data_IF_996662867256
#
_entry.id   IF_996662867256
#
_cell.length_a   1.000
_cell.length_b   1.000
_cell.length_c   1.000
_cell.angle_alpha   90.00
_cell.angle_beta   90.00
_cell.angle_gamma   90.00
#
_symmetry.space_group_name_H-M   'P 1'
#
loop_
_entity.id
_entity.type
_entity.pdbx_description
1 polymer ?
#
# COMPACT_ATOMS: atom_id res chain seq x y z
N UNK A 1 -18.49 -18.11 2.96
CA UNK A 1 -19.28 -18.00 2.73
C UNK A 1 -19.51 -16.63 3.33
N UNK A 2 -20.50 -15.18 2.71
CA UNK A 2 -20.47 -14.12 3.64
C UNK A 2 -21.88 -14.55 3.84
N UNK A 3 -22.08 -14.12 5.13
CA UNK A 3 -22.96 -14.17 5.88
C UNK A 3 -23.05 -12.79 6.99
N UNK A 4 -24.06 -12.01 7.18
CA UNK A 4 -24.85 -11.09 7.14
C UNK A 4 -25.99 -11.03 8.28
N UNK A 5 -26.03 -10.86 9.40
CA UNK A 5 -27.16 -10.60 9.90
C UNK A 5 -27.56 -9.98 11.00
N UNK A 6 -29.07 -10.18 11.44
CA UNK A 6 -29.66 -9.39 12.71
C UNK A 6 -29.97 -10.57 13.40
N UNK A 7 -29.34 -10.61 15.15
CA UNK A 7 -30.12 -11.47 16.11
C UNK A 7 -31.73 -10.64 16.30
N UNK A 8 -32.69 -11.66 16.36
CA UNK A 8 -33.96 -11.08 16.30
C UNK A 8 -34.30 -11.81 17.84
N UNK A 9 -34.44 -11.23 18.95
CA UNK A 9 -34.27 -11.28 20.27
C UNK A 9 -35.84 -11.93 20.77
N UNK A 10 -36.72 -11.67 20.05
CA UNK A 10 -37.84 -12.07 20.84
C UNK A 10 -37.97 -13.65 20.09
N UNK A 11 -37.56 -14.01 18.89
CA UNK A 11 -37.57 -15.51 18.42
C UNK A 11 -36.17 -16.12 18.24
N UNK A 12 -35.66 -16.04 18.79
CA UNK A 12 -34.07 -16.27 19.56
C UNK A 12 -33.46 -16.85 18.41
N UNK A 13 -33.52 -16.14 17.31
CA UNK A 13 -33.02 -16.51 15.81
C UNK A 13 -31.96 -15.64 15.28
N UNK A 14 -31.38 -15.94 14.53
CA UNK A 14 -30.40 -14.59 13.21
C UNK A 14 -31.35 -15.00 12.46
N UNK A 15 -31.45 -13.69 11.84
CA UNK A 15 -32.30 -13.22 10.55
C UNK A 15 -30.99 -13.08 9.88
N UNK A 16 -30.52 -13.69 8.39
CA UNK A 16 -29.75 -13.30 7.79
C UNK A 16 -30.39 -12.63 6.72
N UNK A 17 -29.49 -11.37 6.70
CA UNK A 17 -29.92 -9.96 5.47
C UNK A 17 -28.68 -10.36 4.29
N UNK A 18 -27.97 -10.95 4.46
CA UNK A 18 -26.93 -11.52 3.25
C UNK A 18 -26.99 -13.15 3.54
N UNK A 19 -27.12 -14.01 2.60
CA UNK A 19 -26.13 -15.40 2.24
C UNK A 19 -25.46 -15.34 1.37
N UNK A 20 -24.25 -15.51 1.29
CA UNK A 20 -23.43 -15.64 -0.34
C UNK A 20 -22.35 -16.25 -0.03
N UNK A 21 -22.70 -17.44 -0.97
CA UNK A 21 -21.36 -18.27 -1.28
C UNK A 21 -19.92 -17.58 -2.44
N UNK A 22 -18.78 -17.65 -1.77
CA UNK A 22 -18.00 -17.36 -3.10
C UNK A 22 -16.99 -17.97 -2.92
N UNK A 23 -16.84 -18.45 -4.24
CA UNK A 23 -15.90 -19.60 -5.12
C UNK A 23 -14.86 -18.53 -5.53
N UNK A 24 -13.38 -18.53 -4.73
CA UNK A 24 -11.91 -18.22 -5.19
C UNK A 24 -10.75 -19.11 -5.71
N UNK A 25 -10.77 -18.43 -6.97
CA UNK A 25 -9.78 -19.27 -7.82
C UNK A 25 -8.42 -18.10 -7.66
N UNK A 26 -7.63 -18.93 -7.34
CA UNK A 26 -6.31 -17.45 -6.90
C UNK A 26 -4.49 -18.20 -7.82
N UNK A 27 -4.09 -17.37 -8.46
CA UNK A 27 -2.71 -17.82 -9.15
C UNK A 27 -1.91 -16.46 -8.85
N UNK A 28 -0.99 -17.25 -7.60
CA UNK A 28 -0.18 -16.36 -7.00
C UNK A 28 1.19 -16.69 -7.75
N UNK A 29 2.40 -15.44 -8.28
CA UNK A 29 3.43 -15.44 -8.69
C UNK A 29 4.20 -15.29 -8.07
N UNK A 30 5.45 -15.35 -7.64
CA UNK A 30 6.33 -14.76 -6.86
C UNK A 30 8.09 -14.87 -7.52
N UNK A 31 8.45 -13.67 -8.02
CA UNK A 31 9.82 -14.09 -8.06
C UNK A 31 10.71 -12.85 -6.98
N UNK A 32 11.95 -13.53 -6.48
CA UNK A 32 12.52 -12.76 -5.81
C UNK A 32 14.55 -12.99 -6.35
N UNK A 33 15.14 -11.98 -6.23
CA UNK A 33 16.13 -12.48 -6.16
C UNK A 33 16.77 -11.30 -5.36
N UNK A 34 18.52 -11.75 -4.77
CA UNK A 34 18.96 -11.38 -3.86
C UNK A 34 20.70 -11.62 -4.82
N UNK A 35 21.40 -9.80 -4.60
CA UNK A 35 22.72 -9.51 -4.49
C UNK A 35 23.51 -8.84 -3.54
N UNK A 36 24.43 -9.51 -2.56
CA UNK A 36 25.20 -8.99 -2.45
C UNK A 36 26.59 -9.32 -2.51
N UNK A 37 27.25 -7.94 -3.30
CA UNK A 37 29.23 -7.87 -2.65
C UNK A 37 29.29 -7.28 -1.83
N UNK A 38 30.63 -7.64 -1.69
CA UNK A 38 31.39 -7.31 -0.48
C UNK A 38 32.97 -7.07 -0.97
N UNK A 39 33.36 -5.99 -0.49
CA UNK A 39 34.35 -5.82 -0.33
C UNK A 39 35.52 -5.76 0.87
N UNK A 40 36.20 -6.14 1.03
CA UNK A 40 36.76 -5.81 2.06
C UNK A 40 38.73 -5.34 1.89
N UNK A 41 39.06 -4.27 2.21
CA UNK A 41 40.72 -3.81 2.02
C UNK A 41 41.71 -4.41 2.27
N UNK A 42 43.15 -4.57 1.56
CA UNK A 42 43.60 -5.47 2.16
C UNK A 42 44.15 -5.15 3.76
N UNK A 43 43.90 -4.37 4.08
CA UNK A 43 44.66 -3.80 5.49
C UNK A 43 43.68 -4.99 6.74
N UNK A 44 42.30 -5.04 6.36
CA UNK A 44 41.37 -5.36 6.98
C UNK A 44 40.31 -4.59 7.23
N UNK A 45 40.86 -3.30 7.49
CA UNK A 45 40.19 -1.94 8.24
C UNK A 45 38.94 -1.56 7.36
N UNK A 46 38.81 -1.30 6.12
CA UNK A 46 37.62 -0.70 5.38
C UNK A 46 36.47 -2.42 5.07
N UNK A 47 35.60 -1.69 5.16
CA UNK A 47 34.58 -2.92 3.92
C UNK A 47 33.62 -2.27 3.96
N UNK A 48 33.20 -2.41 3.02
CA UNK A 48 31.74 -1.88 1.87
C UNK A 48 31.09 -2.82 1.45
N UNK A 49 30.34 -3.02 1.51
CA UNK A 49 28.94 -4.02 1.05
C UNK A 49 27.83 -3.21 0.28
N UNK A 50 27.31 -3.74 -1.33
CA UNK A 50 26.11 -3.47 -1.36
C UNK A 50 25.14 -4.66 -1.21
N UNK A 51 23.96 -4.47 -1.28
CA UNK A 51 22.97 -5.49 -0.92
C UNK A 51 22.09 -4.72 -1.76
N UNK A 52 21.21 -5.40 -2.89
CA UNK A 52 20.16 -5.83 -3.20
C UNK A 52 19.30 -6.61 -3.18
N UNK A 53 17.76 -5.61 -3.14
CA UNK A 53 16.45 -6.99 -2.83
C UNK A 53 15.83 -6.54 -3.88
N UNK A 54 15.41 -7.27 -4.91
CA UNK A 54 14.35 -7.49 -5.50
C UNK A 54 13.14 -8.51 -5.66
N UNK A 55 11.86 -8.17 -5.27
CA UNK A 55 10.80 -8.90 -4.85
C UNK A 55 9.80 -8.84 -5.77
N UNK A 56 9.31 -9.72 -6.22
CA UNK A 56 7.76 -9.35 -7.24
C UNK A 56 6.85 -10.70 -6.95
N UNK A 57 5.17 -9.71 -6.70
CA UNK A 57 4.16 -10.81 -6.63
C UNK A 57 3.06 -10.15 -7.38
N UNK A 58 3.12 -11.29 -7.67
CA UNK A 58 1.51 -10.88 -9.03
C UNK A 58 0.72 -11.85 -8.64
N UNK A 59 -0.72 -11.81 -8.24
CA UNK A 59 -1.89 -12.42 -7.57
C UNK A 59 -3.25 -11.79 -8.39
N UNK A 60 -3.17 -13.07 -9.13
CA UNK A 60 -4.54 -12.79 -10.15
C UNK A 60 -6.01 -13.57 -9.04
N UNK A 61 -6.87 -12.99 -9.12
CA UNK A 61 -7.82 -13.59 -8.64
C UNK A 61 -9.20 -13.60 -9.13
N UNK A 62 -9.66 -14.66 -9.28
CA UNK A 62 -11.22 -14.53 -10.17
C UNK A 62 -12.24 -15.19 -8.97
N UNK A 63 -13.39 -14.70 -8.62
CA UNK A 63 -14.46 -15.08 -7.59
C UNK A 63 -15.64 -14.53 -8.50
N UNK A 64 -16.66 -16.44 -7.79
CA UNK A 64 -17.87 -16.04 -8.63
C UNK A 64 -18.59 -16.48 -7.02
N UNK A 65 -19.33 -14.96 -7.35
CA UNK A 65 -20.54 -15.60 -6.05
C UNK A 65 -21.84 -15.78 -6.07
N UNK A 66 -22.56 -16.07 -5.22
CA UNK A 66 -24.01 -16.45 -5.55
C UNK A 66 -24.36 -16.87 -4.12
N UNK A 67 -25.98 -16.52 -3.89
CA UNK A 67 -26.55 -16.21 -2.62
C UNK A 67 -27.76 -15.15 -2.79
N UNK A 68 -28.10 -14.82 -1.46
CA UNK A 68 -29.29 -14.28 -1.26
C UNK A 68 -28.56 -12.39 -1.08
N UNK A 69 -28.99 -11.40 -1.57
CA UNK A 69 -28.64 -9.74 -0.58
C UNK A 69 -29.90 -9.67 0.58
N UNK A 70 -29.28 -8.51 0.82
CA UNK A 70 -29.94 -8.24 1.80
C UNK A 70 -31.34 -7.86 1.69
N UNK A 71 -31.70 -7.85 0.32
CA UNK A 71 -33.23 -7.47 0.24
C UNK A 71 -34.07 -8.81 -0.34
N UNK A 72 -33.12 -9.70 0.15
CA UNK A 72 -33.54 -10.92 -0.13
C UNK A 72 -33.92 -11.77 -1.36
N UNK A 73 -33.39 -10.93 -2.39
CA UNK A 73 -32.80 -11.15 -3.50
C UNK A 73 -32.22 -12.61 -4.49
N UNK A 74 -32.14 -12.94 -5.32
CA UNK A 74 -30.71 -13.85 -5.85
C UNK A 74 -29.82 -13.06 -6.23
N UNK A 75 -28.85 -12.89 -5.62
CA UNK A 75 -27.30 -12.40 -6.76
C UNK A 75 -26.81 -13.28 -6.54
N UNK A 76 -26.18 -12.89 -8.12
CA UNK A 76 -24.97 -13.55 -9.10
C UNK A 76 -24.23 -12.29 -9.17
N UNK A 77 -22.51 -12.75 -8.76
CA UNK A 77 -21.55 -11.84 -9.17
C UNK A 77 -20.47 -12.20 -9.53
N UNK A 78 -19.55 -11.45 -9.82
CA UNK A 78 -18.02 -12.10 -9.94
C UNK A 78 -17.10 -10.68 -10.02
N UNK A 79 -15.98 -11.49 -9.73
CA UNK A 79 -14.78 -10.35 -9.49
C UNK A 79 -13.68 -10.94 -10.31
N UNK A 80 -13.42 -10.05 -11.04
CA UNK A 80 -11.73 -10.51 -12.04
C UNK A 80 -10.85 -9.29 -11.41
N UNK A 81 -9.93 -9.78 -10.67
CA UNK A 81 -8.91 -8.86 -9.61
C UNK A 81 -7.36 -9.25 -10.34
N UNK A 82 -6.44 -8.86 -10.68
CA UNK A 82 -5.45 -8.46 -10.77
C UNK A 82 -4.70 -7.59 -10.19
N UNK A 83 -3.41 -8.06 -9.26
CA UNK A 83 -2.57 -6.94 -8.54
C UNK A 83 -1.20 -7.72 -8.82
N UNK A 84 -0.13 -6.67 -9.39
CA UNK A 84 1.23 -6.87 -8.84
C UNK A 84 1.58 -6.16 -7.93
N UNK A 85 2.59 -6.27 -6.98
CA UNK A 85 3.33 -5.61 -6.25
C UNK A 85 5.29 -5.51 -6.37
N UNK A 86 5.85 -4.71 -7.27
CA UNK A 86 7.33 -5.22 -6.80
C UNK A 86 7.85 -4.23 -6.07
N UNK A 87 8.83 -4.54 -5.31
CA UNK A 87 9.75 -3.63 -4.41
C UNK A 87 11.47 -4.23 -4.58
N UNK A 88 11.53 -3.30 -4.46
CA UNK A 88 13.32 -2.71 -4.47
C UNK A 88 13.98 -2.14 -3.58
N UNK A 89 15.17 -2.59 -3.09
CA UNK A 89 15.99 -2.03 -2.26
C UNK A 89 17.61 -1.96 -2.74
N UNK A 90 17.79 -1.11 -2.38
CA UNK A 90 19.32 -1.24 -2.80
C UNK A 90 20.55 -0.28 -1.15
N UNK A 91 20.88 -1.26 -0.98
CA UNK A 91 21.54 -0.65 -0.05
C UNK A 91 23.52 -0.83 -0.09
N UNK A 92 24.39 0.79 0.11
CA UNK A 92 25.36 0.89 -0.05
C UNK A 92 25.92 0.80 1.55
N UNK A 93 26.65 0.21 2.47
CA UNK A 93 27.27 0.46 3.91
C UNK A 93 28.37 0.41 3.38
N UNK A 94 29.32 1.07 4.36
CA UNK A 94 31.05 1.10 4.57
C UNK A 94 30.84 1.17 6.02
N UNK A 95 31.80 0.31 6.54
CA UNK A 95 32.71 0.14 7.93
C UNK A 95 34.54 0.45 7.49
N UNK A 96 34.50 1.71 8.51
CA UNK A 96 35.98 1.42 8.68
C UNK A 96 36.23 1.53 10.40
N UNK A 97 37.30 0.69 10.07
CA UNK A 97 38.13 0.57 11.67
C UNK A 97 39.38 0.88 12.01
N UNK A 98 39.52 2.10 12.76
CA UNK A 98 40.49 2.94 12.74
C UNK A 98 41.04 2.57 14.48
N UNK A 99 42.79 3.55 14.85
CA UNK A 99 42.65 2.30 16.00
C UNK A 99 42.10 3.11 17.17
N UNK A 100 41.23 3.67 17.20
CA UNK A 100 40.86 4.44 18.43
C UNK A 100 39.43 5.11 18.09
N UNK A 101 38.73 4.80 16.69
CA UNK A 101 37.59 5.25 16.48
C UNK A 101 36.76 3.62 15.29
N UNK A 102 35.51 3.63 15.52
CA UNK A 102 35.14 3.12 14.54
C UNK A 102 33.98 4.03 13.73
N UNK A 103 33.86 3.90 12.45
CA UNK A 103 32.92 4.37 11.37
C UNK A 103 32.06 3.69 10.76
N UNK A 104 30.80 4.19 10.42
CA UNK A 104 29.73 3.41 9.65
C UNK A 104 28.90 4.31 9.33
N UNK A 105 28.98 3.78 7.82
CA UNK A 105 27.79 4.69 7.00
C UNK A 105 26.89 3.41 6.24
N UNK A 106 25.97 4.17 6.36
CA UNK A 106 24.87 3.38 5.32
C UNK A 106 23.81 4.77 4.35
N UNK A 107 23.81 4.03 3.02
CA UNK A 107 23.09 4.84 1.99
C UNK A 107 21.75 3.80 1.48
N UNK A 108 20.72 4.00 1.65
CA UNK A 108 19.86 3.23 0.67
C UNK A 108 18.68 3.67 0.00
N UNK A 109 18.37 3.04 -0.67
CA UNK A 109 17.18 3.70 -1.93
C UNK A 109 16.07 2.50 -2.38
N UNK A 110 14.99 2.84 -1.85
CA UNK A 110 14.10 1.29 -1.44
C UNK A 110 12.86 2.16 -2.86
N UNK A 111 12.49 1.05 -4.27
CA UNK A 111 11.16 1.21 -4.49
C UNK A 111 10.09 0.45 -4.07
N UNK A 112 8.60 0.95 -3.94
CA UNK A 112 8.21 -0.20 -3.83
C UNK A 112 6.86 0.42 -4.97
N UNK A 113 6.32 -0.49 -5.63
CA UNK A 113 5.03 -0.34 -6.51
C UNK A 113 3.83 -1.24 -6.26
N UNK A 114 2.53 -0.44 -6.35
CA UNK A 114 1.57 -1.53 -6.58
C UNK A 114 0.49 -1.50 -8.27
N UNK A 115 0.24 -2.06 -8.38
CA UNK A 115 -0.48 -2.15 -9.79
C UNK A 115 -1.60 -2.86 -9.56
N UNK A 116 -2.95 -2.20 -10.02
CA UNK A 116 -4.19 -3.08 -10.12
C UNK A 116 -4.69 -2.61 -11.78
N UNK A 117 -4.51 -2.91 -12.39
CA UNK A 117 -4.79 -3.02 -13.84
C UNK A 117 -6.73 -3.32 -13.94
N UNK A 118 -7.47 -2.26 -13.98
CA UNK A 118 -8.45 -3.02 -14.54
C UNK A 118 -9.04 -4.23 -13.57
N UNK A 119 -9.10 -4.10 -12.41
CA UNK A 119 -10.29 -4.53 -11.80
C UNK A 119 -11.68 -4.88 -11.93
N UNK A 120 -12.35 -5.93 -12.76
CA UNK A 120 -13.39 -5.58 -12.94
C UNK A 120 -14.08 -6.55 -12.10
N UNK A 121 -15.57 -5.86 -11.43
CA UNK A 121 -16.77 -6.37 -10.86
C UNK A 121 -18.12 -5.89 -11.24
N UNK A 122 -18.98 -6.88 -11.46
CA UNK A 122 -20.54 -7.02 -11.46
C UNK A 122 -20.90 -7.70 -10.52
N UNK A 123 -22.40 -7.38 -10.27
CA UNK A 123 -23.54 -7.85 -9.65
C UNK A 123 -24.75 -7.92 -10.49
N UNK A 124 -25.18 -9.15 -10.35
CA UNK A 124 -26.88 -9.22 -10.72
C UNK A 124 -27.97 -9.50 -9.81
N UNK A 125 -29.12 -8.69 -9.60
CA UNK A 125 -29.71 -9.46 -8.56
C UNK A 125 -31.60 -9.78 -9.54
N UNK A 126 -31.48 -10.88 -9.22
CA UNK A 126 -32.90 -11.73 -9.59
C UNK A 126 -33.99 -11.08 -8.77
N UNK A 127 -34.07 -9.81 -8.85
CA UNK A 127 -35.70 -9.35 -7.92
C UNK A 127 -36.70 -10.38 -8.32
N UNK A 128 -36.98 -10.67 -9.71
CA UNK A 128 -38.06 -10.82 -9.65
C UNK A 128 -38.04 -12.19 -10.26
N UNK A 129 -37.44 -13.34 -10.32
CA UNK A 129 -37.85 -14.20 -10.42
C UNK A 129 -37.13 -14.80 -12.09
N UNK A 130 -36.73 -13.92 -12.88
CA UNK A 130 -36.85 -13.59 -14.10
C UNK A 130 -35.29 -13.36 -14.84
N UNK A 131 -34.05 -13.45 -13.92
CA UNK A 131 -32.98 -12.99 -14.23
C UNK A 131 -32.77 -11.94 -14.60
N UNK A 132 -33.39 -10.84 -14.11
CA UNK A 132 -33.57 -9.53 -14.32
C UNK A 132 -31.86 -9.18 -14.19
N UNK A 133 -31.03 -8.29 -15.10
CA UNK A 133 -29.78 -7.67 -14.57
C UNK A 133 -29.83 -6.58 -13.64
N UNK A 134 -30.37 -6.30 -12.51
CA UNK A 134 -30.42 -4.96 -12.41
C UNK A 134 -28.95 -3.92 -12.72
N UNK A 135 -29.21 -3.71 -13.52
CA UNK A 135 -27.84 -2.09 -13.48
C UNK A 135 -28.46 -1.45 -12.95
N UNK A 136 -28.89 -1.05 -11.75
CA UNK A 136 -29.29 0.51 -10.99
C UNK A 136 -28.09 0.71 -10.90
N UNK A 137 -28.41 2.56 -10.95
CA UNK A 137 -27.57 3.46 -11.45
C UNK A 137 -26.50 3.67 -10.14
N UNK A 138 -25.08 2.78 -10.50
CA UNK A 138 -24.05 3.47 -9.91
C UNK A 138 -23.35 2.10 -9.35
N UNK A 139 -23.57 0.76 -9.47
CA UNK A 139 -22.50 0.04 -8.78
C UNK A 139 -22.56 -1.81 -9.21
N UNK A 140 -23.27 -1.65 -10.36
CA UNK A 140 -23.14 -3.41 -10.79
C UNK A 140 -22.04 -3.78 -11.45
N UNK A 141 -21.58 -2.88 -12.20
CA UNK A 141 -20.43 -2.79 -13.11
C UNK A 141 -19.69 -2.22 -12.96
N UNK A 142 -18.52 -2.13 -12.47
CA UNK A 142 -17.43 -1.17 -12.80
C UNK A 142 -16.17 -2.09 -12.66
N UNK A 143 -15.07 -0.95 -13.41
CA UNK A 143 -13.79 -0.86 -13.53
C UNK A 143 -13.22 -0.04 -12.73
N UNK A 144 -11.96 -0.79 -11.75
CA UNK A 144 -10.84 -0.16 -10.82
C UNK A 144 -9.67 -0.37 -11.34
N UNK A 145 -8.62 0.75 -11.53
CA UNK A 145 -7.69 1.34 -12.15
C UNK A 145 -6.89 1.90 -10.95
N UNK A 146 -5.87 0.90 -9.74
CA UNK A 146 -5.04 1.50 -9.00
C UNK A 146 -3.83 1.73 -9.17
N UNK A 147 -2.84 2.70 -8.97
CA UNK A 147 -1.41 2.81 -8.96
C UNK A 147 -1.08 3.26 -7.71
N UNK A 148 0.00 2.80 -7.02
CA UNK A 148 0.99 3.23 -6.04
C UNK A 148 2.14 2.91 -6.48
N UNK A 149 2.72 4.63 -6.13
CA UNK A 149 4.52 4.63 -6.41
C UNK A 149 5.06 4.78 -4.86
N UNK A 150 6.14 4.64 -4.90
CA UNK A 150 7.13 5.27 -3.13
C UNK A 150 8.72 5.08 -3.33
N UNK A 151 8.79 5.78 -3.25
CA UNK A 151 10.17 6.21 -2.87
C UNK A 151 11.01 6.31 -1.99
N UNK A 152 11.80 5.78 -1.20
CA UNK A 152 12.31 6.05 -0.08
C UNK A 152 13.66 5.81 0.08
N UNK A 153 14.34 7.48 0.56
CA UNK A 153 16.03 7.36 0.63
C UNK A 153 16.19 7.25 1.83
N UNK A 154 17.18 7.08 2.12
CA UNK A 154 17.70 7.12 3.61
C UNK A 154 19.29 7.12 3.84
N UNK A 155 20.14 7.53 5.12
CA UNK A 155 21.25 7.87 5.04
C UNK A 155 21.57 8.04 6.84
N UNK A 156 22.36 6.76 6.88
CA UNK A 156 22.86 6.55 8.46
C UNK A 156 24.07 7.08 8.30
N UNK A 157 24.91 7.55 9.71
CA UNK A 157 25.91 7.97 10.07
C UNK A 157 26.51 7.25 11.69
N UNK A 158 27.40 6.76 11.94
CA UNK A 158 28.05 6.32 13.20
C UNK A 158 29.37 6.47 13.11
N UNK A 159 30.05 7.51 14.49
CA UNK A 159 30.91 7.08 14.71
C UNK A 159 31.05 6.97 16.24
N UNK A 160 31.86 6.04 16.80
CA UNK A 160 32.51 5.02 17.70
C UNK A 160 33.56 5.89 18.20
N UNK A 161 34.08 6.87 19.20
CA UNK A 161 35.31 6.90 19.94
C UNK A 161 35.43 6.38 20.63
N UNK A 162 36.85 5.30 21.07
CA UNK A 162 37.22 5.30 22.28
C UNK A 162 38.35 5.41 23.00
N UNK A 163 38.83 6.39 23.92
CA UNK A 163 38.66 6.93 24.92
C UNK A 163 39.79 6.35 26.22
N UNK A 164 41.33 6.44 26.20
CA UNK A 164 41.91 5.64 27.23
C UNK A 164 42.50 6.59 27.93
N UNK A 165 42.33 6.58 29.33
CA UNK A 165 42.48 7.38 30.45
C UNK A 165 43.57 6.11 31.68
N UNK A 166 44.17 5.92 31.42
CA UNK A 166 45.05 4.99 32.36
C UNK A 166 43.90 3.31 32.59
N UNK A 167 43.12 2.79 33.46
CA UNK A 167 42.76 2.14 33.91
C UNK A 167 41.02 2.44 33.01
N UNK A 168 40.93 3.94 32.95
CA UNK A 168 39.56 4.34 32.55
C UNK A 168 39.44 4.18 31.14
N UNK A 169 38.24 3.66 30.42
CA UNK A 169 38.50 3.55 29.03
C UNK A 169 37.13 3.63 28.70
N UNK A 170 36.12 4.97 28.79
CA UNK A 170 35.22 5.20 27.82
C UNK A 170 35.00 5.42 26.79
N UNK A 171 33.97 4.84 26.35
CA UNK A 171 33.44 5.43 24.68
C UNK A 171 32.49 6.69 24.35
N UNK A 172 32.50 7.07 23.08
CA UNK A 172 31.55 7.94 22.90
C UNK A 172 31.27 7.60 21.44
N UNK A 173 29.70 7.83 21.11
CA UNK A 173 29.24 7.17 19.84
C UNK A 173 28.29 8.35 19.88
N UNK A 174 28.46 8.92 18.63
CA UNK A 174 27.78 10.07 17.63
C UNK A 174 27.20 9.58 16.51
N UNK A 175 25.73 9.97 16.23
CA UNK A 175 25.01 9.67 15.03
C UNK A 175 24.39 10.31 14.76
N UNK A 176 24.04 10.14 13.09
CA UNK A 176 22.97 10.45 12.62
C UNK A 176 21.95 9.66 11.36
N UNK A 177 20.88 10.22 11.51
CA UNK A 177 20.08 9.54 10.26
C UNK A 177 19.47 10.57 9.47
N UNK A 178 18.69 10.44 8.31
CA UNK A 178 17.61 11.25 7.80
C UNK A 178 17.13 10.42 6.52
N UNK A 179 15.88 10.41 6.26
CA UNK A 179 15.14 9.60 5.68
C UNK A 179 14.03 10.59 4.93
N UNK A 180 13.70 10.66 3.40
CA UNK A 180 13.13 11.05 2.60
C UNK A 180 11.83 9.86 1.75
N UNK A 181 10.67 9.61 2.32
CA UNK A 181 9.71 9.15 1.49
C UNK A 181 8.81 9.85 0.74
N UNK A 182 8.03 9.71 -0.44
CA UNK A 182 7.61 10.27 -1.18
C UNK A 182 6.46 9.25 -2.22
N UNK A 183 5.17 9.37 -1.55
CA UNK A 183 4.47 8.00 -2.18
C UNK A 183 3.06 9.06 -2.95
N UNK A 184 2.99 8.31 -4.29
CA UNK A 184 1.94 8.60 -4.72
C UNK A 184 0.88 7.94 -5.32
N UNK A 185 0.11 8.06 -4.71
CA UNK A 185 -1.63 7.30 -5.22
C UNK A 185 -2.47 7.89 -5.91
N UNK A 186 -2.65 6.66 -7.31
CA UNK A 186 -3.84 7.30 -8.26
C UNK A 186 -4.67 6.17 -8.21
N UNK A 187 -5.83 6.53 -8.25
CA UNK A 187 -7.21 5.58 -8.44
C UNK A 187 -7.96 6.26 -9.50
N UNK A 188 -8.75 5.60 -10.45
CA UNK A 188 -9.68 5.79 -11.53
C UNK A 188 -10.68 4.88 -11.36
N UNK A 189 -11.83 5.01 -11.71
CA UNK A 189 -13.25 4.48 -11.28
C UNK A 189 -13.91 4.77 -12.77
N UNK A 190 -14.74 3.65 -12.98
CA UNK A 190 -15.45 3.24 -14.36
C UNK A 190 -15.92 2.58 -14.22
N UNK A 191 -18.19 3.39 -14.16
CA UNK A 191 -18.80 2.56 -14.16
C UNK A 191 -19.28 2.07 -15.85
N UNK A 192 -20.26 0.74 -15.98
CA UNK A 192 -20.94 1.20 -16.97
C UNK A 192 -22.33 1.54 -16.93
N UNK A 193 -22.72 2.75 -17.90
CA UNK A 193 -23.89 3.64 -17.64
C UNK A 193 -24.87 3.42 -19.26
N UNK A 194 -26.17 3.55 -19.30
CA UNK A 194 -27.07 3.76 -20.14
C UNK A 194 -28.62 4.46 -19.81
N UNK A 195 -28.68 5.72 -20.80
CA UNK A 195 -29.75 6.23 -20.60
C UNK A 195 -31.20 5.45 -20.38
N UNK A 196 -31.93 5.40 -19.59
CA UNK A 196 -33.11 4.87 -19.07
C UNK A 196 -34.40 5.06 -19.93
N UNK A 197 -34.65 5.93 -20.38
CA UNK A 197 -35.05 6.37 -21.55
C UNK A 197 -35.32 6.55 -22.76
N UNK A 198 -33.70 6.72 -23.21
CA UNK A 198 -33.52 7.20 -24.85
C UNK A 198 -32.58 6.21 -25.05
N UNK A 199 -32.71 4.64 -24.23
CA UNK A 199 -31.46 4.63 -25.40
C UNK A 199 -31.52 3.23 -26.60
N UNK A 200 -31.47 2.86 -27.28
CA UNK A 200 -31.65 1.47 -28.45
C UNK A 200 -30.97 0.34 -28.30
N UNK A 201 -30.68 0.11 -26.55
CA UNK A 201 -30.29 -1.18 -26.46
C UNK A 201 -31.88 -2.07 -27.08
N UNK A 202 -31.43 -3.36 -26.67
CA UNK A 202 -32.55 -4.38 -27.13
C UNK A 202 -33.04 -4.49 -25.64
N UNK A 203 -34.87 -4.34 -25.63
CA UNK A 203 -35.40 -4.55 -24.75
C UNK A 203 -35.04 -5.27 -23.57
N UNK A 204 -34.51 -6.76 -24.25
CA UNK A 204 -33.70 -7.46 -22.98
C UNK A 204 -32.48 -7.69 -22.63
N UNK A 205 -31.97 -6.13 -22.76
CA UNK A 205 -30.69 -6.48 -22.68
C UNK A 205 -30.04 -6.59 -21.33
N UNK A 206 -30.80 -6.34 -20.85
CA UNK A 206 -30.77 -6.92 -18.57
C UNK A 206 -30.71 -7.99 -18.28
N UNK A 207 -31.01 -8.90 -19.19
CA UNK A 207 -31.20 -10.41 -18.78
C UNK A 207 -29.97 -10.88 -20.33
N UNK A 208 -29.51 -10.39 -20.97
CA UNK A 208 -28.22 -11.11 -21.40
C UNK A 208 -26.90 -11.91 -20.85
N UNK A 209 -26.75 -12.27 -21.42
CA UNK A 209 -25.15 -12.40 -20.59
C UNK A 209 -24.34 -11.41 -20.61
N UNK A 210 -23.81 -11.63 -18.93
CA UNK A 210 -22.63 -10.29 -19.12
C UNK A 210 -21.87 -10.28 -19.90
N UNK A 211 -20.93 -12.00 -19.99
CA UNK A 211 -19.92 -11.56 -21.47
C UNK A 211 -20.18 -11.33 -22.90
N UNK A 212 -21.33 -11.57 -22.99
CA UNK A 212 -22.34 -11.69 -24.34
C UNK A 212 -22.10 -9.53 -24.80
N UNK A 213 -22.95 -9.52 -23.21
CA UNK A 213 -23.03 -7.74 -23.34
C UNK A 213 -21.77 -6.87 -23.68
N UNK A 214 -21.04 -7.26 -23.15
CA UNK A 214 -19.77 -6.68 -22.91
C UNK A 214 -18.65 -6.60 -23.24
N UNK A 215 -18.94 -7.90 -24.63
CA UNK A 215 -17.57 -8.77 -25.36
C UNK A 215 -18.43 -7.54 -26.38
N UNK A 216 -19.85 -7.21 -27.27
CA UNK A 216 -20.24 -6.62 -27.85
C UNK A 216 -20.15 -5.15 -28.49
N UNK A 217 -19.07 -5.22 -29.18
CA UNK A 217 -19.02 -3.52 -29.37
C UNK A 217 -20.57 -2.85 -30.00
N UNK A 218 -21.69 -3.53 -30.38
CA UNK A 218 -22.71 -2.98 -31.41
C UNK A 218 -23.53 -2.50 -30.30
N UNK A 219 -23.26 -2.90 -28.96
CA UNK A 219 -23.94 -2.30 -27.55
C UNK A 219 -23.50 -1.27 -27.26
N UNK A 220 -22.45 -0.53 -27.62
CA UNK A 220 -21.64 0.39 -27.15
C UNK A 220 -21.68 1.81 -28.02
N UNK A 221 -22.03 3.37 -27.51
CA UNK A 221 -22.47 4.16 -28.48
C UNK A 221 -23.03 5.54 -27.11
N UNK A 222 -23.29 6.48 -27.53
CA UNK A 222 -23.74 7.71 -26.91
C UNK A 222 -25.15 7.31 -25.84
N UNK A 223 -26.02 6.98 -27.16
CA UNK A 223 -27.68 5.99 -27.17
C UNK A 223 -27.49 4.42 -26.31
N UNK A 224 -26.49 3.91 -26.44
CA UNK A 224 -26.32 2.70 -25.73
C UNK A 224 -25.70 2.50 -24.41
N UNK A 225 -24.84 1.35 -23.99
CA UNK A 225 -23.78 1.34 -22.69
C UNK A 225 -22.71 1.99 -23.37
N UNK A 226 -22.21 3.04 -22.60
CA UNK A 226 -21.13 4.12 -22.25
C UNK A 226 -20.52 3.83 -21.17
N UNK A 227 -19.18 4.05 -21.30
CA UNK A 227 -18.42 4.07 -20.07
C UNK A 227 -18.52 5.26 -19.30
N UNK A 228 -18.67 5.60 -18.17
CA UNK A 228 -18.88 6.91 -17.19
C UNK A 228 -17.65 6.83 -16.33
N UNK A 229 -17.16 7.90 -16.35
CA UNK A 229 -15.74 7.41 -14.97
C UNK A 229 -16.26 8.50 -13.77
N UNK A 230 -16.48 7.72 -12.81
CA UNK A 230 -16.74 8.21 -11.66
C UNK A 230 -15.90 9.15 -11.06
N UNK A 231 -16.04 10.54 -10.65
CA UNK A 231 -15.09 11.36 -10.06
C UNK A 231 -14.35 10.85 -8.53
N UNK A 232 -13.31 9.93 -8.65
CA UNK A 232 -12.79 9.57 -7.22
C UNK A 232 -11.67 10.10 -6.68
N UNK A 233 -11.33 11.84 -7.18
CA UNK A 233 -9.72 12.41 -7.07
C UNK A 233 -9.83 12.69 -6.02
N UNK A 234 -11.00 12.72 -4.59
CA UNK A 234 -10.53 12.51 -3.36
C UNK A 234 -9.91 11.40 -3.05
N UNK A 235 -10.01 10.33 -3.36
CA UNK A 235 -8.99 8.82 -3.10
C UNK A 235 -8.20 9.39 -3.33
N UNK A 236 -7.24 10.36 -4.69
CA UNK A 236 -6.05 10.27 -4.78
C UNK A 236 -5.03 11.17 -3.89
N UNK A 237 -3.80 10.86 -3.95
CA UNK A 237 -3.00 11.44 -2.53
C UNK A 237 -1.66 11.44 -3.17
N UNK A 238 -0.77 12.76 -3.08
CA UNK A 238 0.63 12.61 -2.76
C UNK A 238 1.38 12.68 -0.90
N UNK A 239 2.03 12.07 -0.61
CA UNK A 239 1.99 11.83 0.39
C UNK A 239 3.57 12.22 0.77
N UNK A 240 4.34 12.79 1.60
CA UNK A 240 5.79 12.93 1.95
C UNK A 240 6.32 13.29 3.41
N UNK A 241 7.10 12.50 3.48
CA UNK A 241 7.76 12.27 4.90
C UNK A 241 9.17 12.67 5.20
N UNK A 242 9.39 13.49 5.89
CA UNK A 242 11.18 14.09 5.99
C UNK A 242 11.11 13.58 7.42
N UNK A 243 12.22 12.84 7.57
CA UNK A 243 12.93 12.46 9.33
C UNK A 243 14.36 12.48 9.25
N UNK A 244 14.13 13.38 10.18
CA UNK A 244 15.90 13.48 10.37
C UNK A 244 15.97 12.60 12.00
N UNK A 245 17.40 12.66 12.05
CA UNK A 245 17.43 12.27 13.95
C UNK A 245 19.04 12.54 13.72
N UNK A 246 19.19 12.95 14.74
CA UNK A 246 20.80 12.44 15.36
C UNK A 246 20.98 12.59 16.92
N UNK A 247 21.75 11.16 17.58
CA UNK A 247 21.87 11.34 18.76
C UNK A 247 23.46 11.04 19.04
N UNK A 248 23.55 11.29 20.41
CA UNK A 248 25.02 11.09 21.25
C UNK A 248 24.54 10.11 21.96
N UNK A 249 25.89 9.12 22.56
CA UNK A 249 26.06 8.40 23.68
C UNK A 249 27.23 8.21 24.45
N UNK A 250 27.51 8.01 25.31
CA UNK A 250 28.87 7.93 26.44
C UNK A 250 28.31 6.52 26.32
N UNK A 251 29.35 5.47 26.91
CA UNK A 251 29.81 4.49 28.00
C UNK A 251 30.60 4.51 28.74
N UNK A 252 30.85 4.48 29.51
CA UNK A 252 31.32 5.11 31.13
C UNK A 252 31.59 3.78 32.10
N UNK A 253 32.94 3.19 31.85
CA UNK A 253 33.02 1.97 32.69
C UNK A 253 33.43 2.36 34.03
N UNK A 254 33.24 2.12 35.11
CA UNK A 254 33.50 1.84 36.57
C UNK A 254 33.66 0.40 37.16
N UNK A 255 35.07 -0.01 37.36
CA UNK A 255 35.06 -1.24 38.14
C UNK A 255 34.69 -2.15 37.43
N UNK A 256 33.22 -2.99 38.07
CA UNK A 256 32.48 -3.73 37.75
C UNK A 256 31.02 -3.18 37.10
N UNK A 257 31.02 -1.83 37.27
CA UNK A 257 29.81 -1.42 36.57
C UNK A 257 30.20 -0.70 35.00
N UNK A 258 29.11 -0.81 34.43
CA UNK A 258 29.21 0.55 32.91
C UNK A 258 27.83 1.13 32.82
N UNK A 259 28.05 2.32 33.04
CA UNK A 259 26.94 3.77 32.95
C UNK A 259 26.72 3.87 31.24
N UNK A 260 25.84 3.02 30.64
CA UNK A 260 25.54 3.94 29.52
C UNK A 260 24.15 4.88 29.52
N UNK A 261 25.17 6.07 28.77
CA UNK A 261 23.96 7.33 29.07
C UNK A 261 23.94 7.38 27.49
N UNK A 262 22.43 8.21 26.81
CA UNK A 262 22.53 8.67 26.18
C UNK A 262 21.24 9.66 25.54
N UNK A 263 21.29 10.33 24.27
CA UNK A 263 20.08 11.51 24.37
C UNK A 263 20.09 11.60 22.39
N UNK A 264 19.19 11.47 22.04
CA UNK A 264 18.65 11.30 20.97
C UNK A 264 17.80 12.38 20.34
N UNK A 265 17.71 12.68 19.31
CA UNK A 265 17.06 14.13 19.12
C UNK A 265 15.96 13.26 17.69
N UNK A 266 15.07 14.08 17.68
CA UNK A 266 13.83 13.18 15.93
C UNK A 266 13.19 14.91 15.80
N UNK A 267 13.47 15.15 14.55
CA UNK A 267 12.70 16.15 13.72
C UNK A 267 11.73 14.75 12.37
N UNK A 268 10.39 14.84 12.57
CA UNK A 268 9.59 14.04 11.22
C UNK A 268 8.80 15.52 10.87
N UNK A 269 8.70 15.61 9.80
CA UNK A 269 7.68 16.19 9.08
C UNK A 269 7.18 15.34 8.00
N UNK A 270 5.68 15.41 7.99
CA UNK A 270 4.46 14.30 6.94
C UNK A 270 3.82 15.41 6.32
N UNK A 271 3.64 15.75 4.73
CA UNK A 271 2.54 16.11 4.03
C UNK A 271 1.35 15.52 3.55
N UNK A 272 0.30 15.74 3.49
CA UNK A 272 -0.72 15.33 3.28
C UNK A 272 -1.22 15.88 1.93
N UNK A 273 -0.78 15.37 0.59
CA UNK A 273 -1.73 16.70 -0.85
C UNK A 273 -2.39 15.57 -1.03
N UNK A 274 -4.15 15.88 -1.00
CA UNK A 274 -4.85 15.67 -1.55
C UNK A 274 -6.22 16.58 -1.92
N UNK A 275 -7.42 15.99 -2.75
CA UNK A 275 -8.30 16.92 -3.22
C UNK A 275 -9.53 16.49 -1.64
N UNK A 276 -10.26 17.62 -1.44
CA UNK A 276 -11.23 17.51 -0.40
C UNK A 276 -12.22 17.15 -1.39
N UNK A 277 -13.03 17.94 -2.57
CA UNK A 277 -13.79 17.16 -3.37
C UNK A 277 -13.27 16.56 -4.77
N UNK A 278 -14.11 16.17 -5.78
CA UNK A 278 -14.15 15.36 -6.83
C UNK A 278 -13.63 16.43 -8.07
N UNK A 279 -13.04 17.45 -7.44
CA UNK A 279 -12.21 18.57 -8.90
C UNK A 279 -10.97 18.61 -8.17
N UNK A 280 -10.24 19.43 -9.95
CA UNK A 280 -9.10 19.47 -9.80
C UNK A 280 -8.94 20.33 -8.58
N UNK A 281 -9.59 21.49 -8.30
CA UNK A 281 -9.40 23.20 -7.52
C UNK A 281 -9.48 22.64 -6.31
N UNK A 282 -9.80 21.55 -5.67
CA UNK A 282 -9.87 21.22 -4.48
C UNK A 282 -8.73 20.63 -3.73
N UNK A 283 -7.41 21.07 -3.81
CA UNK A 283 -6.30 20.87 -3.51
C UNK A 283 -6.20 21.52 -1.91
N UNK A 284 -5.68 20.05 -1.39
CA UNK A 284 -5.54 20.29 0.12
C UNK A 284 -4.45 19.59 0.49
N UNK A 285 -3.52 20.72 1.47
CA UNK A 285 -2.35 20.27 1.92
C UNK A 285 -2.24 20.25 3.43
N UNK A 286 -2.24 18.87 4.05
CA UNK A 286 -2.19 18.59 5.17
C UNK A 286 -0.64 18.31 6.00
N UNK A 287 -0.31 19.31 7.02
CA UNK A 287 1.30 18.76 7.44
C UNK A 287 0.78 18.49 9.18
N UNK A 288 1.83 17.92 9.40
CA UNK A 288 2.33 16.88 10.77
C UNK A 288 3.40 17.21 10.75
N UNK A 289 3.83 17.93 11.54
CA UNK A 289 5.39 18.33 12.27
C UNK A 289 5.90 17.86 13.81
N UNK A 290 6.52 17.11 14.25
CA UNK A 290 7.01 16.64 15.74
C UNK A 290 8.58 16.84 15.86
N UNK A 291 9.03 17.32 16.93
CA UNK A 291 10.24 17.47 17.58
C UNK A 291 9.92 16.57 18.70
N UNK A 292 11.09 15.33 18.99
CA UNK A 292 11.05 14.40 20.18
C UNK A 292 12.50 14.69 20.52
N UNK A 293 12.43 14.56 21.61
CA UNK A 293 13.94 14.46 22.95
C UNK A 293 13.39 12.89 23.42
N UNK A 294 14.97 11.84 22.92
CA UNK A 294 14.72 10.76 24.05
C UNK A 294 15.93 10.26 24.92
N UNK A 295 15.99 10.78 26.12
CA UNK A 295 17.09 10.52 27.02
C UNK A 295 17.15 8.84 27.28
N UNK A 296 17.74 8.35 27.11
CA UNK A 296 18.35 6.87 27.77
C UNK A 296 19.47 7.24 29.10
N UNK A 297 19.15 6.14 29.92
CA UNK A 297 20.09 5.68 31.10
C UNK A 297 20.12 4.48 30.97
N UNK A 298 21.11 3.43 30.87
CA UNK A 298 21.48 2.33 31.93
C UNK A 298 22.38 1.92 32.91
#
# INVERSE_FOLDING_TARGET
>A
NNLFGVYDITNDRSNYLRNSTDNQYNDNKRLGALLNLALLSKSGNNKYELKNIFNRIDNNRYTDRSGVNAQSDNEIGAEYYYRSRTTTNTQLTGKHTLPHDLLEWDLSYSYANRRMPDRKHYTIDDALEHGTMILTAGNEINREFTKLDEHIMSANFNEKHDFKFGSFEPSLKLGGYGEYRSRKYKTRQFIYSWDMEENTLPADFRKMDMTELLSNSDYFGNDKLYLLEEQCMRNNYNGNNLLGAGYMAASLPFGKFNIYAGLRFEYNQMELITNLRDDIESHHSRYYRNRDLFPSIN
#
